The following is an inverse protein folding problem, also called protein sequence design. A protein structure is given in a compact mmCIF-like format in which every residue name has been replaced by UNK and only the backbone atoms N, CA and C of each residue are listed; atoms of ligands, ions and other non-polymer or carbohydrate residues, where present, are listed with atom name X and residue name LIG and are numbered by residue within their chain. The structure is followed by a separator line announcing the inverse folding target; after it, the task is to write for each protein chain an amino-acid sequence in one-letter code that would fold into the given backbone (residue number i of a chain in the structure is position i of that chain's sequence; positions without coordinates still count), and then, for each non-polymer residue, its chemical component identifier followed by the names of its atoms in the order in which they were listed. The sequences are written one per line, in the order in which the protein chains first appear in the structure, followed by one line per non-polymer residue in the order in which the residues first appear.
data_IF_601470006424
#
_entry.id   IF_601470006424
#
_cell.length_a   1.000
_cell.length_b   1.000
_cell.length_c   1.000
_cell.angle_alpha   90.00
_cell.angle_beta   90.00
_cell.angle_gamma   90.00
#
_symmetry.space_group_name_H-M   'P 1'
#
loop_
_entity.id
_entity.type
_entity.pdbx_description
1 polymer ?
#
# COMPACT_ATOMS: atom_id res chain seq x y z
N UNK A 1 -73.95 -11.12 -32.51
CA UNK A 1 -73.35 -11.41 -31.32
C UNK A 1 -72.15 -10.03 -30.64
N UNK A 2 -72.39 -9.09 -30.58
CA UNK A 2 -71.51 -7.80 -30.43
C UNK A 2 -70.39 -8.33 -29.64
N UNK A 3 -69.50 -8.20 -29.27
CA UNK A 3 -68.26 -8.11 -28.51
C UNK A 3 -67.52 -7.21 -29.06
N UNK A 4 -67.23 -5.98 -27.79
CA UNK A 4 -66.61 -4.79 -27.33
C UNK A 4 -65.06 -5.31 -26.94
N UNK A 5 -64.28 -5.33 -27.65
CA UNK A 5 -62.67 -5.31 -27.37
C UNK A 5 -62.30 -3.86 -26.86
N UNK A 6 -61.87 -3.97 -25.31
CA UNK A 6 -61.48 -2.86 -24.64
C UNK A 6 -59.78 -2.56 -24.95
N UNK A 7 -59.28 -1.65 -25.20
CA UNK A 7 -57.94 -1.26 -25.34
C UNK A 7 -57.59 -0.64 -24.14
N UNK A 8 -56.83 -1.53 -23.38
CA UNK A 8 -55.96 -1.07 -22.19
C UNK A 8 -54.84 -0.44 -22.72
N UNK A 9 -54.44 0.19 -22.69
CA UNK A 9 -52.79 1.03 -23.19
C UNK A 9 -52.43 0.97 -22.06
N UNK A 10 -50.98 0.22 -21.95
CA UNK A 10 -49.72 -0.48 -21.60
C UNK A 10 -48.88 1.20 -21.23
N UNK A 11 -49.16 1.75 -20.06
CA UNK A 11 -48.02 3.05 -20.20
C UNK A 11 -46.69 1.97 -19.80
N UNK A 12 -45.74 2.01 -20.71
CA UNK A 12 -44.37 1.74 -20.72
C UNK A 12 -43.84 2.63 -19.26
N UNK A 13 -43.33 1.99 -18.33
CA UNK A 13 -42.46 2.79 -17.30
C UNK A 13 -41.13 3.59 -17.71
N UNK A 14 -40.82 4.21 -17.53
CA UNK A 14 -39.83 5.25 -18.47
C UNK A 14 -38.18 4.56 -17.45
N UNK A 15 -37.57 4.26 -18.48
CA UNK A 15 -36.41 3.21 -17.59
C UNK A 15 -35.41 4.26 -16.91
N UNK A 16 -35.19 4.12 -15.82
CA UNK A 16 -34.16 4.89 -14.92
C UNK A 16 -33.16 5.42 -15.92
N UNK A 17 -32.45 6.43 -16.13
CA UNK A 17 -31.50 6.21 -17.20
C UNK A 17 -30.30 6.12 -16.31
N UNK A 18 -29.45 4.77 -16.02
CA UNK A 18 -27.81 4.72 -15.36
C UNK A 18 -27.03 5.64 -15.60
N UNK A 19 -26.74 6.00 -14.78
CA UNK A 19 -25.49 7.35 -14.70
C UNK A 19 -24.42 7.07 -15.44
N UNK A 20 -23.91 7.74 -16.65
CA UNK A 20 -23.03 7.31 -17.95
C UNK A 20 -21.43 7.32 -17.36
N UNK A 21 -21.21 5.83 -17.88
CA UNK A 21 -19.47 5.22 -17.06
C UNK A 21 -18.63 6.59 -17.62
N UNK A 22 -17.51 6.67 -16.23
CA UNK A 22 -16.52 7.19 -16.83
C UNK A 22 -16.35 7.60 -18.44
N UNK A 23 -15.72 6.43 -19.34
CA UNK A 23 -15.53 6.80 -20.55
C UNK A 23 -16.51 6.76 -21.32
N UNK A 24 -17.71 7.07 -21.07
CA UNK A 24 -19.38 7.79 -21.68
C UNK A 24 -19.46 9.19 -21.79
N UNK A 25 -19.08 9.83 -20.23
CA UNK A 25 -19.10 11.31 -20.01
C UNK A 25 -17.70 11.58 -20.49
N UNK A 26 -16.72 10.61 -21.07
CA UNK A 26 -15.59 11.75 -21.77
C UNK A 26 -15.86 11.37 -23.42
N UNK A 27 -17.12 11.19 -23.61
CA UNK A 27 -17.23 10.65 -24.49
C UNK A 27 -16.19 9.96 -26.10
N UNK A 28 -15.68 8.53 -25.36
CA UNK A 28 -15.09 7.87 -25.23
C UNK A 28 -15.62 6.19 -25.38
N UNK A 29 -14.78 5.16 -26.41
CA UNK A 29 -14.90 4.18 -26.07
C UNK A 29 -13.84 3.18 -25.78
N UNK A 30 -14.28 2.33 -24.80
CA UNK A 30 -12.58 1.60 -24.49
C UNK A 30 -11.82 0.75 -25.43
N UNK A 31 -10.77 1.01 -24.51
CA UNK A 31 -9.23 0.49 -25.43
C UNK A 31 -8.84 -0.12 -25.15
N UNK A 32 -8.12 -1.36 -25.04
CA UNK A 32 -7.24 -2.28 -24.59
C UNK A 32 -5.44 -1.91 -24.94
N UNK A 33 -5.47 -1.78 -25.83
CA UNK A 33 -4.04 -1.29 -26.27
C UNK A 33 -4.53 0.59 -26.53
N UNK A 34 -2.53 0.76 -26.39
CA UNK A 34 -2.26 1.75 -26.56
C UNK A 34 -2.79 2.75 -28.27
N UNK A 35 -2.52 4.05 -28.59
CA UNK A 35 -2.28 4.07 -29.98
C UNK A 35 -1.03 4.44 -30.34
N UNK A 36 -0.92 4.24 -31.94
CA UNK A 36 0.21 4.47 -32.33
C UNK A 36 0.62 5.59 -32.10
N UNK A 37 2.45 5.58 -31.94
CA UNK A 37 3.22 6.59 -31.47
C UNK A 37 2.76 7.17 -29.78
N UNK A 38 2.45 5.70 -28.99
CA UNK A 38 2.20 6.25 -27.72
C UNK A 38 2.97 4.84 -27.34
N UNK A 39 3.52 4.90 -26.06
CA UNK A 39 3.88 3.63 -25.41
C UNK A 39 3.97 3.80 -23.97
N UNK A 40 3.89 2.61 -23.56
CA UNK A 40 4.19 2.52 -21.73
C UNK A 40 5.30 2.77 -21.30
N UNK A 41 4.84 3.58 -19.72
CA UNK A 41 5.70 3.77 -19.19
C UNK A 41 5.47 5.17 -18.70
N UNK A 42 6.28 5.49 -17.54
CA UNK A 42 6.15 7.17 -16.98
C UNK A 42 6.44 8.20 -17.72
N UNK A 43 5.33 9.28 -17.65
CA UNK A 43 5.75 10.93 -18.14
C UNK A 43 5.68 11.95 -17.36
N UNK A 44 6.57 12.96 -17.11
CA UNK A 44 5.83 14.09 -16.59
C UNK A 44 5.73 15.40 -17.53
N UNK A 45 5.38 16.40 -16.42
CA UNK A 45 4.73 17.54 -16.92
C UNK A 45 4.02 18.13 -16.04
N UNK A 46 2.97 18.89 -17.30
CA UNK A 46 2.42 19.79 -16.33
C UNK A 46 0.63 19.24 -16.95
N UNK A 47 -0.26 19.75 -16.21
CA UNK A 47 -1.74 19.76 -16.41
C UNK A 47 -2.00 21.10 -15.99
N UNK A 48 -2.33 22.29 -16.83
CA UNK A 48 -2.75 23.49 -16.63
C UNK A 48 -0.98 23.93 -16.47
N UNK A 49 -0.73 24.64 -14.44
CA UNK A 49 0.02 24.81 -14.01
C UNK A 49 0.76 23.72 -12.97
N UNK A 50 0.19 23.03 -12.55
CA UNK A 50 0.46 22.09 -11.75
C UNK A 50 0.95 21.15 -12.19
N UNK A 51 2.39 20.55 -11.76
CA UNK A 51 3.16 19.19 -12.20
C UNK A 51 2.31 17.95 -12.08
N UNK A 52 2.37 17.10 -12.64
CA UNK A 52 2.02 15.93 -12.95
C UNK A 52 2.98 14.66 -13.27
N UNK A 53 2.70 13.90 -12.51
CA UNK A 53 3.62 12.41 -12.86
C UNK A 53 2.27 10.95 -13.53
N UNK A 54 2.42 10.74 -14.90
CA UNK A 54 0.99 9.73 -15.63
C UNK A 54 2.33 7.75 -15.85
N UNK A 55 1.59 7.41 -15.39
CA UNK A 55 1.68 5.87 -15.65
C UNK A 55 1.18 5.65 -17.14
N UNK A 56 1.77 5.00 -17.67
CA UNK A 56 0.72 4.68 -18.97
C UNK A 56 0.67 2.76 -18.90
N UNK A 57 0.12 1.87 -18.75
CA UNK A 57 0.51 0.88 -18.29
C UNK A 57 0.73 -0.10 -19.80
N UNK A 58 1.25 -0.69 -20.13
CA UNK A 58 1.78 -1.61 -20.76
C UNK A 58 0.87 -3.28 -21.06
N UNK A 59 0.35 -4.03 -22.37
CA UNK A 59 -0.16 -4.58 -22.40
C UNK A 59 0.09 -5.77 -21.70
N UNK A 60 0.14 -6.16 -20.24
CA UNK A 60 0.76 -7.21 -19.53
C UNK A 60 0.25 -8.82 -19.91
N UNK A 61 1.20 -9.84 -20.24
CA UNK A 61 0.63 -11.00 -19.97
C UNK A 61 -0.06 -12.02 -18.78
N UNK A 62 0.21 -10.87 -17.78
CA UNK A 62 -0.33 -11.32 -16.87
C UNK A 62 -0.41 -10.15 -15.72
N UNK A 63 -1.69 -10.00 -15.80
CA UNK A 63 -2.33 -8.21 -14.55
C UNK A 63 -1.97 -7.56 -15.51
N UNK A 64 -3.27 -6.45 -15.58
CA UNK A 64 -2.70 -4.94 -16.36
C UNK A 64 -2.40 -3.99 -15.20
N UNK A 65 -1.07 -3.31 -15.08
CA UNK A 65 -0.55 -2.29 -14.81
C UNK A 65 -1.37 -1.39 -15.11
N UNK A 66 -2.17 -0.90 -14.04
CA UNK A 66 -3.34 0.17 -13.97
C UNK A 66 -2.58 1.40 -14.71
N UNK A 67 -3.24 2.55 -15.71
CA UNK A 67 -3.34 4.01 -16.01
C UNK A 67 -3.16 4.62 -14.90
N UNK A 68 -2.28 5.63 -14.38
CA UNK A 68 -2.95 5.96 -13.07
C UNK A 68 -2.06 7.46 -13.59
N UNK A 69 -2.66 8.47 -12.50
CA UNK A 69 -1.68 9.69 -12.73
C UNK A 69 -1.60 10.30 -11.18
N UNK A 70 -0.62 11.33 -10.44
CA UNK A 70 -0.95 12.32 -9.45
C UNK A 70 -0.03 13.39 -10.08
N UNK A 71 -0.65 14.22 -8.88
CA UNK A 71 -0.09 15.72 -8.50
C UNK A 71 1.57 15.72 -7.93
N UNK A 72 2.10 16.02 -8.74
CA UNK A 72 3.55 15.82 -7.62
C UNK A 72 3.56 16.65 -6.25
N UNK A 73 2.98 17.48 -6.38
CA UNK A 73 2.29 18.06 -4.85
C UNK A 73 1.66 17.29 -3.86
N UNK A 74 0.95 16.48 -4.27
CA UNK A 74 0.07 15.50 -3.38
C UNK A 74 0.21 13.75 -3.18
N UNK A 75 0.75 13.36 -4.66
CA UNK A 75 1.81 12.21 -4.23
C UNK A 75 0.47 10.73 -4.77
N UNK A 76 -0.83 11.67 -4.58
CA UNK A 76 -1.80 10.57 -4.45
C UNK A 76 -2.40 10.37 -5.92
N UNK A 77 -2.71 8.69 -5.72
CA UNK A 77 -3.21 8.28 -7.45
C UNK A 77 -4.53 8.23 -7.73
N UNK A 78 -4.80 8.69 -8.70
CA UNK A 78 -5.95 8.62 -9.41
C UNK A 78 -6.29 8.18 -10.35
N UNK A 79 -6.67 6.93 -10.58
CA UNK A 79 -7.42 5.78 -11.43
C UNK A 79 -7.35 5.83 -12.62
N UNK A 80 -7.39 5.75 -13.82
CA UNK A 80 -7.67 6.34 -14.99
C UNK A 80 -8.35 4.85 -15.88
N UNK A 81 -8.99 5.06 -16.11
CA UNK A 81 -9.81 4.20 -17.07
C UNK A 81 -9.33 4.63 -18.88
N UNK A 82 -9.22 3.68 -19.96
CA UNK A 82 -8.34 3.93 -20.86
C UNK A 82 -9.38 3.54 -21.81
N UNK A 83 -9.70 4.68 -22.88
CA UNK A 83 -10.54 4.70 -24.08
C UNK A 83 -10.01 5.39 -25.50
N UNK A 84 -10.49 5.58 -25.96
CA UNK A 84 -10.18 6.05 -27.30
C UNK A 84 -11.42 7.45 -27.73
N UNK A 85 -10.75 8.26 -28.34
CA UNK A 85 -12.01 8.63 -29.24
C UNK A 85 -12.75 7.93 -30.18
N UNK A 86 -14.04 8.24 -30.97
CA UNK A 86 -14.96 7.53 -31.01
C UNK A 86 -14.46 6.88 -32.87
N UNK A 87 -13.43 7.57 -33.44
CA UNK A 87 -12.65 7.10 -34.82
C UNK A 87 -11.90 5.53 -34.42
N UNK A 88 -12.62 4.79 -35.81
CA UNK A 88 -11.67 3.47 -34.71
C UNK A 88 -10.55 3.51 -35.68
N UNK A 89 -9.18 4.12 -35.75
CA UNK A 89 -8.00 4.41 -36.58
C UNK A 89 -6.92 3.72 -35.47
N UNK A 90 -6.08 3.11 -35.64
CA UNK A 90 -4.70 2.94 -34.92
C UNK A 90 -4.27 4.71 -34.63
N UNK A 91 -4.61 5.29 -34.95
CA UNK A 91 -4.27 6.72 -34.71
C UNK A 91 -5.12 7.40 -33.99
N UNK A 92 -5.94 6.90 -33.16
CA UNK A 92 -6.77 7.88 -32.07
C UNK A 92 -6.43 8.32 -31.19
N UNK A 93 -6.94 9.47 -30.86
CA UNK A 93 -6.93 9.82 -29.55
C UNK A 93 -6.96 8.99 -28.33
N UNK A 94 -5.82 9.41 -27.57
CA UNK A 94 -5.76 8.62 -26.19
C UNK A 94 -7.00 9.35 -25.22
N UNK A 95 -7.75 8.59 -24.77
CA UNK A 95 -8.70 9.00 -23.88
C UNK A 95 -8.42 8.26 -22.28
N UNK A 96 -7.96 9.28 -21.33
CA UNK A 96 -8.26 8.77 -19.92
C UNK A 96 -9.13 9.21 -18.85
N UNK A 97 -10.16 8.74 -18.75
CA UNK A 97 -11.31 9.04 -17.71
C UNK A 97 -10.60 9.18 -16.35
N UNK A 98 -10.75 10.16 -15.59
CA UNK A 98 -10.53 9.84 -14.19
C UNK A 98 -11.86 9.53 -13.60
N UNK A 99 -11.79 8.27 -12.51
CA UNK A 99 -12.62 7.50 -12.40
C UNK A 99 -12.82 7.82 -10.36
N UNK A 100 -13.54 7.93 -9.89
CA UNK A 100 -13.21 8.47 -8.62
C UNK A 100 -13.97 7.49 -8.03
N UNK A 101 -13.77 6.01 -7.35
CA UNK A 101 -14.67 5.14 -6.34
C UNK A 101 -15.89 6.07 -5.78
N UNK A 102 -16.74 5.83 -5.87
CA UNK A 102 -18.44 6.08 -5.33
C UNK A 102 -18.83 5.18 -4.88
N UNK A 103 -19.87 5.26 -4.25
CA UNK A 103 -20.97 4.40 -3.68
C UNK A 103 -22.00 4.79 -4.81
N UNK A 104 -22.78 3.98 -5.55
CA UNK A 104 -22.36 2.24 -6.11
C UNK A 104 -21.80 2.62 -6.85
N UNK A 105 -21.71 3.58 -8.03
CA UNK A 105 -20.54 3.63 -8.75
C UNK A 105 -19.80 4.52 -9.00
N UNK A 106 -18.65 4.45 -9.83
CA UNK A 106 -17.72 5.42 -10.20
C UNK A 106 -18.21 6.16 -10.72
N UNK A 107 -17.47 7.57 -10.22
CA UNK A 107 -17.99 8.95 -10.90
C UNK A 107 -16.65 9.74 -11.98
N UNK A 108 -17.15 9.79 -13.08
CA UNK A 108 -16.04 10.37 -13.53
C UNK A 108 -15.99 11.92 -12.97
N UNK A 109 -14.57 12.36 -13.13
CA UNK A 109 -14.16 13.66 -12.23
C UNK A 109 -13.48 14.50 -13.42
N UNK A 110 -12.41 13.79 -14.48
CA UNK A 110 -12.01 14.43 -15.29
C UNK A 110 -12.07 13.81 -16.62
N UNK A 111 -11.08 14.56 -17.76
CA UNK A 111 -11.26 12.93 -18.76
C UNK A 111 -10.07 13.97 -19.86
N UNK A 112 -8.72 13.28 -19.57
CA UNK A 112 -7.42 13.34 -19.94
C UNK A 112 -7.43 12.86 -22.05
N UNK A 113 -7.66 13.85 -21.94
CA UNK A 113 -7.33 13.79 -23.62
C UNK A 113 -6.19 14.07 -24.51
N UNK A 114 -5.34 12.77 -25.07
CA UNK A 114 -3.85 12.96 -25.39
C UNK A 114 -3.73 12.23 -26.70
N UNK A 115 -2.55 12.95 -27.01
CA UNK A 115 -1.93 13.09 -28.57
C UNK A 115 -0.35 12.80 -28.10
N UNK A 116 0.05 11.80 -29.05
CA UNK A 116 2.11 11.90 -29.17
C UNK A 116 2.24 12.97 -29.67
N UNK A 117 3.52 13.80 -28.98
CA UNK A 117 3.87 14.48 -29.37
C UNK A 117 5.64 14.58 -29.02
N UNK A 118 5.77 14.30 -30.48
CA UNK A 118 7.79 13.75 -30.19
C UNK A 118 7.50 12.32 -29.11
N UNK A 119 8.39 12.45 -28.36
CA UNK A 119 8.59 11.34 -27.15
C UNK A 119 7.64 11.67 -26.32
N UNK A 120 6.95 12.85 -25.92
CA UNK A 120 5.71 12.96 -25.30
C UNK A 120 4.78 13.19 -25.43
N UNK A 121 3.65 13.62 -24.78
CA UNK A 121 2.05 13.47 -24.86
C UNK A 121 1.74 15.30 -24.57
N UNK A 122 1.23 15.21 -25.79
CA UNK A 122 0.13 16.58 -25.44
C UNK A 122 -1.34 16.74 -26.06
N UNK A 123 -1.97 17.69 -25.16
CA UNK A 123 -3.72 17.27 -25.39
C UNK A 123 -4.01 18.34 -24.22
N UNK A 124 -5.17 18.14 -23.62
CA UNK A 124 -6.04 18.95 -22.87
C UNK A 124 -6.51 18.25 -21.84
N UNK A 125 -6.21 18.61 -20.33
CA UNK A 125 -7.53 17.95 -19.52
C UNK A 125 -8.86 18.44 -19.50
N UNK A 126 -10.32 18.28 -19.13
CA UNK A 126 -11.39 18.90 -18.98
C UNK A 126 -12.39 18.10 -18.29
N UNK A 127 -13.27 19.07 -17.64
CA UNK A 127 -14.39 18.31 -17.04
C UNK A 127 -15.09 17.61 -17.54
N UNK A 128 -16.26 16.61 -17.41
CA UNK A 128 -16.88 15.87 -17.90
C UNK A 128 -17.60 16.41 -18.43
N UNK A 129 -18.46 17.77 -17.90
CA UNK A 129 -19.57 18.68 -18.47
C UNK A 129 -18.65 19.80 -19.14
N UNK A 130 -17.62 19.91 -19.74
CA UNK A 130 -16.85 20.61 -20.53
C UNK A 130 -16.27 22.06 -20.28
N UNK A 131 -16.74 21.94 -19.40
CA UNK A 131 -16.95 23.41 -18.54
C UNK A 131 -15.72 24.50 -18.44
N UNK A 132 -14.36 23.46 -17.96
CA UNK A 132 -13.68 23.96 -17.93
C UNK A 132 -12.34 22.91 -18.52
N UNK A 133 -10.98 23.39 -18.80
CA UNK A 133 -10.24 22.40 -19.75
C UNK A 133 -8.85 23.27 -19.15
N UNK A 134 -7.72 22.26 -19.39
CA UNK A 134 -6.23 22.86 -18.80
C UNK A 134 -5.61 22.12 -19.94
N UNK A 135 -4.84 23.07 -20.07
CA UNK A 135 -3.21 21.97 -21.44
C UNK A 135 -2.99 20.63 -20.36
N UNK A 136 -2.52 20.36 -21.46
CA UNK A 136 -1.40 18.99 -20.89
C UNK A 136 -0.11 18.78 -21.47
N UNK A 137 0.96 19.24 -20.77
CA UNK A 137 1.96 18.40 -21.72
C UNK A 137 3.08 17.67 -20.94
N UNK A 138 3.11 16.59 -21.27
CA UNK A 138 3.88 15.43 -20.57
C UNK A 138 5.19 15.20 -21.50
N UNK A 139 6.72 14.62 -20.99
CA UNK A 139 7.30 13.70 -21.60
C UNK A 139 7.89 12.75 -21.25
N UNK A 140 8.10 11.78 -21.84
CA UNK A 140 8.45 10.81 -21.44
C UNK A 140 9.71 10.55 -20.27
N UNK A 141 9.83 9.71 -19.70
CA UNK A 141 10.81 9.84 -18.66
C UNK A 141 11.74 8.92 -18.42
N UNK A 142 13.21 9.24 -18.68
CA UNK A 142 13.84 7.59 -18.10
C UNK A 142 14.44 7.71 -16.89
N UNK A 143 13.56 6.71 -15.84
CA UNK A 143 13.05 6.88 -14.24
C UNK A 143 14.47 6.30 -14.09
N UNK A 144 15.67 5.27 -14.80
CA UNK A 144 16.83 4.54 -14.66
C UNK A 144 17.96 5.48 -14.90
N UNK A 145 17.77 6.63 -15.32
CA UNK A 145 18.95 8.00 -14.93
C UNK A 145 18.34 9.00 -14.10
N UNK A 146 16.95 9.38 -13.88
CA UNK A 146 17.27 10.50 -12.63
C UNK A 146 17.91 9.75 -11.38
N UNK A 147 18.49 11.08 -10.95
CA UNK A 147 19.33 10.77 -9.72
C UNK A 147 18.72 10.29 -8.55
N UNK A 148 19.73 9.97 -7.67
CA UNK A 148 18.57 9.40 -5.90
C UNK A 148 18.49 11.22 -5.23
N UNK A 149 17.96 10.98 -4.56
CA UNK A 149 17.36 11.73 -3.62
C UNK A 149 17.57 11.22 -2.22
N UNK A 150 17.35 9.88 -1.94
CA UNK A 150 17.49 9.06 -0.99
C UNK A 150 18.99 8.61 -0.99
N UNK A 151 19.64 8.23 0.12
CA UNK A 151 20.63 7.04 0.19
C UNK A 151 20.15 6.15 -0.59
N UNK A 152 21.04 5.23 -1.28
CA UNK A 152 21.09 4.03 -2.01
C UNK A 152 20.60 2.93 -1.29
N UNK A 153 19.45 2.48 -1.21
CA UNK A 153 19.29 1.54 -0.31
C UNK A 153 18.92 0.06 -1.28
N UNK A 154 19.04 -1.18 -1.07
CA UNK A 154 18.10 -2.00 -1.60
C UNK A 154 16.48 -1.98 -2.30
N UNK A 155 15.83 -1.43 -1.51
CA UNK A 155 14.32 -1.37 -1.56
C UNK A 155 14.34 0.07 -2.33
N UNK A 156 15.09 0.80 -2.13
CA UNK A 156 14.89 2.01 -3.26
C UNK A 156 15.26 1.66 -4.94
N UNK A 157 16.28 1.00 -4.88
CA UNK A 157 17.05 0.65 -6.27
C UNK A 157 16.09 -0.79 -6.73
N UNK A 158 15.38 -1.51 -5.98
CA UNK A 158 14.36 -2.04 -6.37
C UNK A 158 13.16 -1.55 -7.06
N UNK A 159 12.28 -0.40 -5.73
CA UNK A 159 11.48 0.31 -5.93
C UNK A 159 11.44 0.93 -7.01
N UNK A 160 12.76 1.65 -7.86
CA UNK A 160 13.09 2.09 -9.20
C UNK A 160 12.83 1.45 -10.41
N UNK A 161 12.81 0.05 -10.53
CA UNK A 161 12.96 -0.77 -11.10
C UNK A 161 11.27 -1.62 -11.58
N UNK A 162 10.78 -1.46 -9.90
CA UNK A 162 9.46 -2.33 -10.39
C UNK A 162 8.13 -1.86 -10.19
N UNK A 163 8.14 -0.25 -9.83
CA UNK A 163 7.43 0.41 -9.73
C UNK A 163 8.18 1.66 -9.86
N UNK A 164 8.42 1.89 -10.94
CA UNK A 164 9.29 3.44 -11.35
C UNK A 164 8.38 4.74 -11.18
N UNK A 165 7.15 4.60 -11.37
CA UNK A 165 5.96 5.44 -10.84
C UNK A 165 6.11 6.25 -9.46
N UNK A 166 6.21 5.24 -8.71
CA UNK A 166 6.14 4.93 -6.92
C UNK A 166 7.15 5.55 -6.63
N UNK A 167 8.67 5.07 -7.38
CA UNK A 167 9.67 5.51 -7.39
C UNK A 167 9.65 7.09 -7.64
N UNK A 168 9.14 7.41 -8.22
CA UNK A 168 9.83 9.15 -8.53
C UNK A 168 8.82 10.07 -7.65
N UNK A 169 7.79 9.21 -6.81
CA UNK A 169 7.05 10.04 -5.91
C UNK A 169 7.94 9.85 -5.01
N UNK A 170 8.25 8.74 -4.00
CA UNK A 170 9.32 8.77 -2.90
C UNK A 170 10.56 9.11 -2.90
N UNK A 171 11.17 9.01 -4.05
CA UNK A 171 12.61 9.15 -4.06
C UNK A 171 12.64 10.70 -4.07
N UNK A 172 12.70 11.90 -2.88
CA UNK A 172 12.45 12.92 -2.73
C UNK A 172 13.23 13.33 -1.42
N UNK A 173 13.61 14.16 -0.88
CA UNK A 173 14.30 14.75 0.03
C UNK A 173 13.53 14.50 1.40
N UNK A 174 13.37 13.85 2.39
CA UNK A 174 13.00 13.24 3.55
C UNK A 174 12.90 14.75 5.07
N UNK A 175 12.04 14.56 5.37
CA UNK A 175 11.97 15.55 6.71
C UNK A 175 12.94 15.10 7.78
N UNK A 176 13.68 15.73 8.82
CA UNK A 176 14.30 14.82 9.56
C UNK A 176 12.88 15.44 11.20
N UNK A 177 13.02 14.62 11.83
CA UNK A 177 11.89 14.80 13.06
C UNK A 177 12.91 14.01 14.20
N UNK A 178 12.39 14.25 15.24
CA UNK A 178 13.06 13.82 16.61
C UNK A 178 12.96 12.30 16.67
N UNK A 179 13.90 11.98 16.63
CA UNK A 179 14.56 10.27 16.46
C UNK A 179 14.22 9.36 15.28
N UNK A 180 13.90 10.27 14.07
CA UNK A 180 13.52 9.62 13.06
C UNK A 180 13.27 10.52 11.84
N UNK A 181 13.06 10.44 10.65
CA UNK A 181 12.61 11.01 9.69
C UNK A 181 10.78 10.60 8.93
N UNK A 182 10.44 11.79 8.72
CA UNK A 182 8.84 11.82 7.94
C UNK A 182 9.18 11.47 6.35
N UNK A 183 8.78 11.00 5.66
CA UNK A 183 8.67 11.35 4.36
C UNK A 183 6.84 11.99 4.23
N UNK A 184 7.67 12.98 3.08
CA UNK A 184 6.39 13.91 3.05
C UNK A 184 5.21 14.13 2.54
N UNK A 185 4.79 13.14 1.10
CA UNK A 185 3.57 12.98 0.89
C UNK A 185 2.55 12.19 1.88
N UNK A 186 3.14 11.20 2.38
CA UNK A 186 2.58 10.15 2.97
C UNK A 186 2.51 10.23 4.30
N UNK A 187 3.30 11.11 5.19
CA UNK A 187 3.27 11.54 6.08
C UNK A 187 3.87 10.80 7.37
N UNK A 188 4.34 9.48 6.87
CA UNK A 188 4.74 8.17 7.83
C UNK A 188 5.93 8.42 8.13
N UNK A 189 6.45 8.68 9.73
CA UNK A 189 7.68 8.68 10.33
C UNK A 189 8.24 7.08 10.75
N UNK A 190 9.57 7.13 10.83
CA UNK A 190 10.14 5.90 10.77
C UNK A 190 11.39 6.31 11.62
N UNK A 191 11.87 5.36 12.41
CA UNK A 191 13.49 5.79 13.33
C UNK A 191 14.11 5.50 12.56
N UNK A 192 15.27 6.21 13.09
CA UNK A 192 16.61 6.16 12.12
C UNK A 192 17.44 5.89 13.61
N UNK A 193 18.67 4.96 13.55
CA UNK A 193 19.12 4.45 14.72
C UNK A 193 20.76 5.70 14.87
N UNK A 194 20.80 6.51 15.91
CA UNK A 194 22.06 7.67 15.96
C UNK A 194 23.15 6.67 16.41
N UNK A 195 24.06 6.42 15.94
CA UNK A 195 24.95 5.94 15.85
C UNK A 195 25.14 4.66 15.08
N UNK A 196 24.27 4.60 14.60
CA UNK A 196 23.92 2.79 14.09
C UNK A 196 24.55 2.89 12.99
N UNK A 197 24.94 2.02 12.28
CA UNK A 197 25.26 1.50 10.84
C UNK A 197 24.68 2.01 9.65
N UNK A 198 25.42 2.23 8.43
CA UNK A 198 25.13 2.99 7.39
C UNK A 198 23.75 1.98 6.97
N UNK A 199 24.51 0.64 6.89
CA UNK A 199 23.14 -0.93 6.04
C UNK A 199 21.86 -0.46 7.36
N UNK A 200 22.13 -0.83 9.06
CA UNK A 200 21.21 -0.74 9.62
C UNK A 200 19.98 0.79 8.51
N UNK A 201 20.57 1.27 9.45
CA UNK A 201 19.63 2.58 8.58
C UNK A 201 19.20 2.73 7.47
N UNK A 202 19.58 2.00 6.10
CA UNK A 202 19.30 2.26 4.74
C UNK A 202 18.12 0.35 4.88
N UNK A 203 18.22 -0.37 5.66
CA UNK A 203 17.40 -1.35 5.95
C UNK A 203 15.91 -0.44 6.53
N UNK A 204 15.76 0.12 7.50
CA UNK A 204 14.93 0.92 8.26
C UNK A 204 14.11 2.04 7.21
N UNK A 205 14.86 2.40 6.32
CA UNK A 205 14.45 3.17 5.01
C UNK A 205 13.76 2.10 3.99
N UNK A 206 14.04 0.94 4.02
CA UNK A 206 13.34 0.51 2.82
C UNK A 206 12.38 0.15 3.86
N UNK A 207 12.24 -0.13 5.03
CA UNK A 207 10.80 -0.59 5.61
C UNK A 207 9.70 0.78 5.35
N UNK A 208 10.20 1.83 5.57
CA UNK A 208 10.03 3.36 5.09
C UNK A 208 9.57 3.24 3.75
N UNK A 209 10.22 3.07 3.05
CA UNK A 209 9.93 3.31 1.88
C UNK A 209 8.61 2.45 1.01
N UNK A 210 8.00 1.37 1.82
CA UNK A 210 7.15 0.48 1.32
C UNK A 210 6.01 0.59 2.48
N UNK A 211 5.87 1.36 3.42
CA UNK A 211 4.76 2.04 4.28
C UNK A 211 4.26 2.99 3.88
N UNK A 212 5.50 4.04 3.39
CA UNK A 212 4.86 5.17 2.54
C UNK A 212 4.31 5.32 0.93
N UNK A 213 4.45 4.10 0.36
CA UNK A 213 4.23 3.44 -0.70
C UNK A 213 2.58 2.94 -0.45
N UNK A 214 2.06 2.19 0.29
CA UNK A 214 0.87 1.79 0.85
C UNK A 214 0.36 2.45 0.86
N UNK A 215 0.48 3.87 2.04
CA UNK A 215 -0.14 4.71 2.58
C UNK A 215 -0.41 5.82 1.64
N UNK A 216 0.42 5.85 0.16
CA UNK A 216 0.03 6.73 -0.87
C UNK A 216 -1.38 6.36 -1.58
N UNK A 217 -1.13 4.70 -1.95
CA UNK A 217 -1.90 4.16 -2.11
C UNK A 217 -3.48 4.03 -1.99
N UNK A 218 -3.05 3.90 -1.01
CA UNK A 218 -4.64 3.38 -0.05
C UNK A 218 -5.31 4.42 -0.29
N UNK A 219 -4.80 5.95 0.03
CA UNK A 219 -5.54 7.03 0.20
C UNK A 219 -5.95 7.60 -1.19
N UNK A 220 -5.00 7.65 -2.14
CA UNK A 220 -5.11 7.61 -3.59
C UNK A 220 -6.75 6.86 -3.96
N UNK A 221 -6.78 5.77 -3.97
CA UNK A 221 -7.60 4.69 -4.65
C UNK A 221 -9.21 5.33 -4.39
N UNK A 222 -9.20 5.70 -2.89
CA UNK A 222 -10.70 6.01 -2.15
C UNK A 222 -10.54 7.43 -1.50
N UNK A 223 -10.46 8.57 -2.37
CA UNK A 223 -10.16 9.92 -1.65
C UNK A 223 -11.60 10.66 -1.40
N UNK A 224 -12.54 9.89 -2.33
CA UNK A 224 -13.79 10.07 -1.99
C UNK A 224 -14.71 9.71 -1.32
N UNK A 225 -14.15 8.67 -0.53
CA UNK A 225 -14.87 7.45 0.18
C UNK A 225 -14.27 7.76 1.95
N UNK A 226 -13.12 8.81 1.59
CA UNK A 226 -12.16 9.15 3.04
C UNK A 226 -11.23 8.13 3.13
N UNK A 227 -10.64 7.89 2.46
CA UNK A 227 -9.66 6.74 2.28
C UNK A 227 -8.49 7.64 3.29
N UNK A 228 -7.93 6.84 4.57
CA UNK A 228 -7.19 6.95 5.68
C UNK A 228 -5.79 5.84 5.64
N UNK A 229 -4.63 6.56 5.76
CA UNK A 229 -3.76 5.47 6.07
C UNK A 229 -2.87 6.28 7.38
N UNK A 230 -2.84 5.79 8.51
CA UNK A 230 -1.73 6.55 9.93
C UNK A 230 -0.76 5.21 10.17
N UNK A 231 0.58 5.57 10.15
CA UNK A 231 1.56 4.12 10.32
C UNK A 231 2.78 4.68 10.44
N UNK A 232 3.60 3.81 11.07
CA UNK A 232 5.06 4.26 10.90
C UNK A 232 5.46 2.85 11.97
N UNK A 233 6.93 3.31 12.10
CA UNK A 233 7.76 2.56 13.07
C UNK A 233 7.91 2.81 14.55
N UNK A 234 7.95 2.18 15.48
CA UNK A 234 8.36 2.94 16.64
C UNK A 234 9.91 1.68 17.46
N UNK A 235 10.99 1.96 17.62
CA UNK A 235 12.19 1.64 18.05
C UNK A 235 11.11 0.90 19.26
N UNK A 236 11.33 -0.58 19.57
CA UNK A 236 11.58 -1.07 21.24
C UNK A 236 12.54 -1.76 21.48
N UNK A 237 13.31 -2.61 20.98
CA UNK A 237 14.93 -2.69 21.70
C UNK A 237 16.22 -2.19 20.95
N UNK A 238 17.02 -1.63 21.60
CA UNK A 238 18.30 -1.13 21.05
C UNK A 238 19.31 -2.05 22.27
N UNK A 239 20.55 -2.64 20.97
CA UNK A 239 21.50 -3.30 21.79
C UNK A 239 22.47 -3.50 20.78
N UNK A 240 23.68 -4.14 21.01
CA UNK A 240 24.82 -3.81 20.29
C UNK A 240 24.75 -4.75 19.16
N UNK A 241 24.18 -6.03 19.26
CA UNK A 241 23.65 -6.89 18.23
C UNK A 241 22.36 -6.91 18.01
N UNK A 242 21.42 -6.64 18.65
CA UNK A 242 19.98 -6.06 18.09
C UNK A 242 19.32 -5.15 18.11
N UNK A 243 18.62 -4.39 16.49
CA UNK A 243 17.08 -3.30 16.90
C UNK A 243 16.11 -3.91 16.71
N UNK A 244 15.36 -3.93 17.95
CA UNK A 244 13.92 -4.34 17.54
C UNK A 244 12.67 -3.44 17.56
N UNK A 245 11.79 -3.44 16.47
CA UNK A 245 10.67 -2.68 16.84
C UNK A 245 9.61 -2.87 16.15
N UNK A 246 8.22 -2.29 16.58
CA UNK A 246 7.25 -2.72 15.78
C UNK A 246 6.65 -1.92 14.89
N UNK A 247 5.79 -2.06 14.17
CA UNK A 247 4.86 -1.41 13.30
C UNK A 247 3.81 -1.27 13.34
N UNK A 248 3.23 -0.32 14.19
CA UNK A 248 1.28 -0.39 13.66
C UNK A 248 0.56 0.59 12.67
N UNK A 249 -0.04 -0.08 12.06
CA UNK A 249 -0.79 0.40 11.10
C UNK A 249 -2.30 0.20 10.85
N UNK A 250 -3.12 1.32 11.12
CA UNK A 250 -3.86 2.06 11.35
C UNK A 250 -4.56 2.00 9.34
N UNK A 251 -5.72 1.83 8.48
CA UNK A 251 -5.78 2.13 7.31
C UNK A 251 -7.33 1.61 7.51
N UNK A 252 -7.98 2.73 6.52
CA UNK A 252 -8.66 2.58 5.49
C UNK A 252 -8.54 2.89 3.89
N UNK A 253 -8.78 1.82 3.00
CA UNK A 253 -8.19 1.99 1.78
C UNK A 253 -9.58 1.58 0.65
N UNK A 254 -11.13 2.08 1.56
CA UNK A 254 -11.95 1.78 0.96
C UNK A 254 -12.92 0.36 1.15
N UNK A 255 -14.30 -0.17 1.16
CA UNK A 255 -14.37 -1.42 1.88
C UNK A 255 -15.75 -1.01 2.99
N UNK A 256 -15.72 -2.09 3.51
CA UNK A 256 -16.78 -1.98 4.16
C UNK A 256 -16.04 -1.72 5.74
N UNK A 257 -15.06 -1.87 6.40
CA UNK A 257 -14.81 -1.35 7.70
C UNK A 257 -13.09 -1.09 7.18
N UNK A 258 -12.41 0.13 8.26
CA UNK A 258 -11.33 0.10 8.25
C UNK A 258 -10.56 -1.12 9.22
N UNK A 259 -9.16 -1.62 8.79
CA UNK A 259 -8.44 -2.56 9.40
C UNK A 259 -7.14 -1.91 9.85
N UNK A 260 -6.37 -2.46 10.61
CA UNK A 260 -5.20 -2.80 11.18
C UNK A 260 -4.35 -3.85 11.70
N UNK A 261 -2.90 -3.58 11.52
CA UNK A 261 -2.24 -4.55 12.24
C UNK A 261 -0.62 -4.38 12.57
N UNK A 262 -0.60 -5.23 13.41
CA UNK A 262 1.70 -4.71 14.42
C UNK A 262 2.28 -5.78 13.43
N UNK A 263 3.39 -5.59 12.78
CA UNK A 263 4.71 -6.15 12.41
C UNK A 263 5.40 -6.33 13.19
N UNK A 264 6.27 -7.35 13.68
CA UNK A 264 7.04 -7.30 14.87
C UNK A 264 8.36 -7.30 13.98
N UNK A 265 9.28 -6.47 14.09
CA UNK A 265 10.56 -6.81 13.02
C UNK A 265 11.59 -6.63 13.66
N UNK A 266 12.66 -7.79 13.87
CA UNK A 266 13.83 -7.28 14.67
C UNK A 266 15.30 -7.76 13.51
N UNK A 267 16.20 -6.94 13.61
CA UNK A 267 17.48 -6.29 12.76
C UNK A 267 18.68 -6.83 13.66
N UNK A 268 19.31 -7.50 12.76
CA UNK A 268 20.88 -7.60 13.08
C UNK A 268 21.49 -5.58 13.10
N UNK A 269 21.87 -5.01 14.56
CA UNK A 269 22.44 -3.98 14.52
C UNK A 269 23.55 -3.56 13.40
N UNK A 270 24.36 -4.46 12.97
CA UNK A 270 25.33 -4.09 12.14
C UNK A 270 25.12 -4.23 11.05
N UNK A 271 24.18 -5.40 10.24
CA UNK A 271 24.01 -5.14 9.02
C UNK A 271 22.60 -5.03 8.69
N UNK A 272 21.70 -4.83 9.43
CA UNK A 272 20.46 -4.31 8.77
C UNK A 272 19.49 -5.30 8.58
N UNK A 273 20.05 -6.90 8.52
CA UNK A 273 19.58 -7.78 8.04
C UNK A 273 18.16 -8.16 9.21
N UNK A 274 17.08 -8.44 8.93
CA UNK A 274 16.27 -9.14 9.63
C UNK A 274 16.40 -10.47 10.18
N UNK A 275 16.50 -10.79 11.33
CA UNK A 275 16.25 -11.95 12.23
C UNK A 275 15.08 -12.74 12.57
N UNK A 276 15.04 -14.20 12.05
CA UNK A 276 14.31 -15.40 12.94
C UNK A 276 14.67 -15.27 14.30
N UNK A 277 13.71 -14.87 14.81
CA UNK A 277 14.05 -15.27 16.52
C UNK A 277 13.66 -16.31 16.94
N UNK A 278 13.08 -17.19 16.02
CA UNK A 278 11.91 -18.49 16.67
C UNK A 278 12.31 -19.61 16.03
N UNK A 279 12.08 -20.53 16.59
CA UNK A 279 11.82 -22.52 15.78
C UNK A 279 13.16 -22.65 14.89
N UNK A 280 14.23 -21.85 14.60
CA UNK A 280 14.92 -22.49 13.71
C UNK A 280 16.31 -22.61 14.24
N UNK A 281 17.23 -24.01 13.79
CA UNK A 281 18.26 -24.07 14.81
C UNK A 281 19.48 -22.82 15.26
N UNK A 282 19.87 -21.83 14.09
CA UNK A 282 20.30 -20.58 14.74
C UNK A 282 19.60 -19.42 15.23
N UNK A 283 18.52 -19.31 15.49
CA UNK A 283 17.61 -18.74 16.42
C UNK A 283 17.82 -18.15 17.46
N UNK A 284 17.25 -16.76 17.65
CA UNK A 284 17.84 -16.93 19.48
C UNK A 284 16.53 -17.79 20.24
N UNK A 285 15.52 -18.07 19.68
CA UNK A 285 15.22 -19.26 20.78
C UNK A 285 14.52 -20.59 19.74
N UNK A 286 15.63 -21.05 19.29
CA UNK A 286 15.54 -22.49 18.67
C UNK A 286 14.26 -23.11 19.24
N UNK A 287 14.13 -23.37 20.81
CA UNK A 287 12.84 -24.38 21.33
C UNK A 287 11.87 -23.25 21.36
N UNK A 288 11.42 -22.14 20.63
CA UNK A 288 9.79 -21.41 20.65
C UNK A 288 9.91 -22.08 19.34
N UNK A 289 8.87 -22.62 19.74
CA UNK A 289 8.55 -23.21 17.50
C UNK A 289 7.29 -22.64 17.72
N UNK A 290 6.62 -22.10 16.35
CA UNK A 290 4.75 -22.07 16.34
C UNK A 290 3.82 -22.11 17.50
N UNK A 291 3.63 -23.66 17.76
CA UNK A 291 2.86 -24.32 18.70
C UNK A 291 3.14 -23.92 19.98
N UNK A 292 4.56 -23.43 20.67
CA UNK A 292 4.77 -23.43 21.66
C UNK A 292 4.49 -21.73 22.23
N UNK A 293 4.77 -20.80 20.77
CA UNK A 293 4.41 -19.49 20.88
C UNK A 293 2.77 -19.20 21.42
N UNK A 294 1.92 -20.00 20.49
CA UNK A 294 0.48 -19.60 20.56
C UNK A 294 0.07 -20.53 22.32
N UNK A 295 0.79 -21.29 22.45
CA UNK A 295 0.38 -22.03 23.85
C UNK A 295 1.14 -21.30 24.72
N UNK A 296 2.20 -20.63 24.83
CA UNK A 296 2.44 -19.15 25.50
C UNK A 296 1.46 -18.04 26.02
N UNK A 297 1.05 -17.97 24.07
CA UNK A 297 0.48 -16.59 23.81
C UNK A 297 -0.59 -17.09 24.75
N UNK A 298 -1.60 -17.95 24.03
CA UNK A 298 -2.92 -18.38 24.97
C UNK A 298 -3.11 -18.66 26.74
N UNK A 299 -2.10 -18.87 27.32
CA UNK A 299 -1.47 -19.08 28.47
C UNK A 299 -1.73 -17.54 29.21
N UNK A 300 -0.68 -16.82 28.63
CA UNK A 300 -0.97 -15.24 29.04
C UNK A 300 -2.03 -14.35 28.51
N UNK A 301 -2.50 -14.45 27.58
CA UNK A 301 -3.57 -13.41 27.05
C UNK A 301 -4.81 -13.43 27.84
N UNK A 302 -5.57 -11.96 28.02
CA UNK A 302 -6.60 -11.87 29.16
C UNK A 302 -7.33 -12.71 29.95
N UNK A 303 -8.11 -12.92 30.92
CA UNK A 303 -9.22 -13.91 31.67
C UNK A 303 -10.67 -13.00 32.06
N UNK A 304 -11.26 -12.06 30.73
CA UNK A 304 -12.16 -11.38 30.97
C UNK A 304 -13.26 -12.38 30.61
N UNK A 305 -14.70 -12.08 30.90
CA UNK A 305 -15.97 -12.77 30.98
C UNK A 305 -16.45 -12.82 29.83
N UNK A 306 -16.06 -11.53 28.52
CA UNK A 306 -16.73 -12.12 27.40
C UNK A 306 -14.98 -12.57 26.39
N UNK A 307 -14.62 -13.17 26.92
CA UNK A 307 -12.85 -13.56 26.02
C UNK A 307 -12.83 -14.71 25.50
N UNK A 308 -14.09 -15.71 25.77
CA UNK A 308 -14.11 -17.38 25.39
C UNK A 308 -14.13 -17.70 24.11
N UNK A 309 -14.97 -16.25 23.00
CA UNK A 309 -14.70 -16.90 21.73
C UNK A 309 -13.08 -16.11 21.33
N UNK A 310 -12.87 -15.21 21.94
CA UNK A 310 -11.70 -14.78 21.01
C UNK A 310 -10.31 -15.88 21.61
N UNK A 311 -10.92 -17.14 22.82
CA UNK A 311 -9.64 -18.22 23.17
C UNK A 311 -10.03 -18.94 21.70
N UNK A 312 -10.95 -19.22 21.61
CA UNK A 312 -11.24 -20.45 20.60
C UNK A 312 -10.70 -19.34 19.74
N UNK A 313 -10.95 -18.45 18.58
CA UNK A 313 -10.51 -18.11 17.45
C UNK A 313 -8.95 -18.21 17.42
N UNK A 314 -8.17 -17.82 18.53
CA UNK A 314 -6.66 -17.58 18.74
C UNK A 314 -6.47 -19.03 19.15
N UNK A 315 -6.72 -19.77 18.92
CA UNK A 315 -6.93 -21.64 19.40
C UNK A 315 -7.33 -22.48 18.68
N UNK A 316 -7.98 -21.79 17.77
CA UNK A 316 -8.74 -22.73 16.84
C UNK A 316 -7.22 -23.08 15.35
N UNK A 317 -6.78 -21.76 14.78
CA UNK A 317 -5.48 -21.86 14.31
C UNK A 317 -4.16 -22.21 14.84
N UNK A 318 -3.24 -22.76 14.27
CA UNK A 318 -2.19 -22.93 14.93
C UNK A 318 -1.12 -22.04 14.54
N UNK A 319 -1.60 -21.06 13.61
CA UNK A 319 -1.15 -20.12 12.96
C UNK A 319 -0.02 -20.58 11.68
N UNK A 320 -0.37 -21.89 11.34
CA UNK A 320 -0.33 -22.33 9.98
C UNK A 320 -0.86 -22.38 8.80
N UNK A 321 -2.32 -22.15 9.07
CA UNK A 321 -2.94 -21.62 8.03
C UNK A 321 -2.62 -20.17 7.22
N UNK A 322 -2.56 -20.62 5.80
CA UNK A 322 -2.14 -20.13 4.74
C UNK A 322 -2.05 -18.82 4.28
N UNK A 323 -2.81 -18.16 5.01
CA UNK A 323 -3.48 -16.48 4.43
C UNK A 323 -3.19 -15.61 4.93
N UNK A 324 -2.59 -15.68 5.97
CA UNK A 324 -2.46 -14.48 6.90
C UNK A 324 -1.26 -14.64 7.86
N UNK A 325 -0.66 -13.81 8.06
CA UNK A 325 0.95 -13.84 8.89
C UNK A 325 0.72 -14.10 9.74
N UNK A 326 2.11 -15.30 10.08
CA UNK A 326 2.25 -15.89 11.43
C UNK A 326 2.42 -14.59 12.92
N UNK A 327 2.22 -15.18 14.08
CA UNK A 327 2.72 -14.37 15.21
C UNK A 327 3.83 -13.52 14.77
N UNK A 328 3.45 -11.96 15.14
CA UNK A 328 3.95 -11.36 15.08
C UNK A 328 4.81 -10.79 16.32
N UNK A 329 5.97 -10.40 16.18
CA UNK A 329 7.44 -10.80 17.10
C UNK A 329 8.19 -9.94 17.33
N UNK A 330 8.69 -8.92 18.26
CA UNK A 330 9.10 -7.82 18.58
C UNK A 330 9.84 -7.89 20.48
N UNK A 331 11.31 -7.44 20.33
CA UNK A 331 11.49 -7.32 21.60
C UNK A 331 11.12 -6.05 22.35
N UNK A 332 11.18 -6.21 23.52
CA UNK A 332 10.93 -4.91 24.40
C UNK A 332 11.47 -5.00 25.65
N UNK A 333 11.42 -4.40 26.81
CA UNK A 333 12.41 -4.62 27.88
C UNK A 333 11.61 -5.45 29.01
N UNK A 334 10.60 -5.47 28.69
CA UNK A 334 9.42 -6.37 29.73
C UNK A 334 9.53 -8.25 28.68
N UNK A 335 9.68 -7.77 27.87
CA UNK A 335 10.03 -9.40 27.24
C UNK A 335 9.99 -9.61 25.84
N UNK A 336 9.36 -10.33 25.07
CA UNK A 336 9.37 -11.12 23.43
C UNK A 336 7.46 -10.63 23.63
N UNK A 337 7.38 -9.38 23.24
CA UNK A 337 5.90 -8.92 22.61
C UNK A 337 5.70 -9.70 21.49
N UNK A 338 4.49 -10.77 21.44
CA UNK A 338 3.69 -11.36 20.67
C UNK A 338 2.48 -10.88 20.31
N UNK A 339 1.93 -10.89 19.30
CA UNK A 339 0.58 -10.49 18.17
C UNK A 339 -0.05 -11.36 17.36
N UNK A 340 -0.86 -11.67 17.50
CA UNK A 340 -1.39 -12.83 16.30
C UNK A 340 -1.68 -12.14 15.12
N UNK A 341 -0.66 -11.97 14.48
CA UNK A 341 -0.75 -11.63 12.85
C UNK A 341 -1.72 -12.59 12.13
N UNK A 342 -2.20 -13.56 12.11
CA UNK A 342 -3.35 -14.60 11.17
C UNK A 342 -4.21 -13.87 11.43
N UNK A 343 -5.21 -13.06 12.25
CA UNK A 343 -6.55 -13.50 12.47
C UNK A 343 -7.10 -12.64 11.73
N UNK A 344 -8.19 -13.00 10.78
CA UNK A 344 -9.17 -12.58 9.55
C UNK A 344 -9.68 -11.07 10.12
N UNK A 345 -10.20 -10.22 9.58
CA UNK A 345 -10.51 -8.72 9.61
C UNK A 345 -11.35 -9.04 11.20
N UNK A 346 -12.86 -9.29 10.67
CA UNK A 346 -13.35 -9.05 11.92
C UNK A 346 -13.26 -10.18 13.30
N UNK A 347 -12.20 -10.20 13.23
CA UNK A 347 -11.67 -11.32 14.48
C UNK A 347 -10.61 -10.59 15.06
N UNK A 348 -10.30 -9.80 14.33
CA UNK A 348 -8.39 -8.60 14.59
C UNK A 348 -8.83 -8.02 15.98
N UNK A 349 -10.56 -8.09 16.27
CA UNK A 349 -10.45 -6.78 17.43
C UNK A 349 -9.94 -7.71 18.88
N UNK A 350 -9.71 -8.87 18.89
CA UNK A 350 -9.62 -10.04 19.41
C UNK A 350 -7.97 -10.38 19.71
N UNK A 351 -7.27 -9.24 18.94
CA UNK A 351 -5.56 -9.39 18.59
C UNK A 351 -4.95 -8.49 19.65
N UNK A 352 -4.72 -9.07 21.20
CA UNK A 352 -3.81 -8.16 21.64
C UNK A 352 -2.02 -8.69 21.85
N UNK A 353 -1.07 -7.45 22.25
CA UNK A 353 -0.15 -7.72 21.98
C UNK A 353 -0.15 -8.53 23.99
N UNK A 354 0.74 -9.74 23.63
CA UNK A 354 0.92 -10.31 25.16
C UNK A 354 2.57 -10.56 25.22
N UNK A 355 2.69 -9.99 26.39
CA UNK A 355 4.55 -10.20 26.59
C UNK A 355 4.72 -11.31 27.13
N UNK A 356 5.69 -12.33 26.77
CA UNK A 356 6.61 -13.42 27.06
C UNK A 356 7.46 -12.88 28.21
N UNK A 357 7.60 -13.45 29.18
CA UNK A 357 8.95 -12.76 30.17
C UNK A 357 9.88 -13.48 29.64
N UNK A 358 10.92 -12.90 29.87
CA UNK A 358 12.71 -13.28 29.09
C UNK A 358 13.30 -14.76 29.90
N UNK A 359 12.89 -14.64 31.06
CA UNK A 359 12.62 -15.98 32.35
C UNK A 359 12.02 -16.93 31.58
N UNK A 360 10.96 -17.12 31.24
CA UNK A 360 10.33 -17.95 30.43
C UNK A 360 10.69 -18.59 29.51
N UNK A 361 11.25 -17.72 28.40
CA UNK A 361 12.11 -18.25 27.25
C UNK A 361 13.39 -18.23 27.49
N UNK A 362 14.21 -18.37 28.47
CA UNK A 362 15.40 -18.71 28.81
C UNK A 362 15.49 -20.40 28.51
N UNK A 363 15.00 -21.11 28.82
CA UNK A 363 15.71 -22.49 28.89
C UNK A 363 15.12 -23.12 27.55
N UNK A 364 14.84 -22.15 26.69
CA UNK A 364 14.33 -22.73 24.74
C UNK A 364 15.90 -21.41 23.99
N UNK A 365 16.08 -20.68 24.41
CA UNK A 365 17.08 -19.80 24.03
C UNK A 365 18.70 -20.53 23.47
N UNK A 366 19.12 -19.99 22.72
CA UNK A 366 20.64 -20.78 22.07
C UNK A 366 21.48 -19.56 22.65
N UNK A 367 22.29 -20.53 23.84
CA UNK A 367 23.07 -20.05 24.80
C UNK A 367 24.26 -19.62 24.07
N UNK A 368 24.63 -20.20 22.93
CA UNK A 368 25.47 -19.59 22.09
C UNK A 368 25.35 -18.71 21.23
N UNK A 369 24.04 -18.37 20.75
CA UNK A 369 23.75 -17.09 19.70
C UNK A 369 24.52 -15.70 20.30
N UNK A 370 25.07 -14.79 19.64
CA UNK A 370 25.76 -13.55 19.87
C UNK A 370 25.06 -12.84 20.50
N UNK A 371 23.54 -12.19 20.25
CA UNK A 371 22.73 -11.75 20.76
C UNK A 371 22.55 -12.32 22.33
N UNK A 372 22.42 -13.53 22.56
CA UNK A 372 21.70 -13.89 23.92
C UNK A 372 21.80 -13.26 25.37
N UNK A 373 23.25 -12.64 24.95
CA UNK A 373 23.52 -11.56 25.97
C UNK A 373 23.50 -10.10 26.25
N UNK A 374 22.46 -9.63 24.63
CA UNK A 374 22.04 -8.74 24.65
C UNK A 374 20.49 -8.98 25.94
N UNK A 375 20.02 -9.91 25.73
CA UNK A 375 18.54 -10.48 26.63
C UNK A 375 18.82 -10.26 28.07
N UNK A 376 19.88 -11.41 28.52
CA UNK A 376 19.82 -12.44 29.31
C UNK A 376 20.78 -11.62 30.58
N UNK A 377 21.54 -10.55 30.49
CA UNK A 377 22.14 -9.90 31.32
C UNK A 377 21.60 -9.05 31.93
#
# INVERSE_FOLDING_TARGET
MRLLALLAALTVPAAAHAAPTPLQACSAAAASALPTGVSAGVYRGTLGTQAVTLELGGPAATGDTPDRYSYDRYGLDLPLVRGRAADRTANYTLVLAEAVETYPDPKPSGCLILNASGTGLSGQWRTPDGKKQLPARLQRINVAAQPLQLPASPGLLKLRSSDPYTFLKLNRRWISVKGGVQEPLSGVTYPRVVGGTTALNLALQDRQLALAADALECRGGNRELGGDYSGGGTLSWQSAHLISLHEDVDYYCGGAHPDAYTAGVTLDARTGQEMTLTGKPASLWPGLTPARVQAMYLAAYPQGPDDAECREALGSEDGRSSEYASFQLYLTRQGLAVWPGFLPHVILACAETVTLPYARLRPLANTAHPAFRDVYR
#
